data_IF_082010270554
#
_entry.id   IF_082010270554
#
_cell.length_a   1.000
_cell.length_b   1.000
_cell.length_c   1.000
_cell.angle_alpha   90.00
_cell.angle_beta   90.00
_cell.angle_gamma   90.00
#
_symmetry.space_group_name_H-M   'P 1'
#
loop_
_entity.id
_entity.type
_entity.pdbx_description
1 polymer ?
#
# COMPACT_ATOMS: atom_id res chain seq x y z
N UNK A 1 34.40 11.96 -5.01
CA UNK A 1 34.08 10.46 -5.26
C UNK A 1 32.43 9.74 -3.87
N UNK A 2 31.63 9.57 -4.92
CA UNK A 2 30.33 9.71 -3.44
C UNK A 2 30.50 8.40 -3.01
N UNK A 3 30.40 8.16 -1.51
CA UNK A 3 29.89 6.64 -1.05
C UNK A 3 29.25 5.95 -1.83
N UNK A 4 29.92 4.60 -2.21
CA UNK A 4 29.52 3.92 -2.42
C UNK A 4 27.99 3.36 -1.62
N UNK A 5 26.90 3.09 -1.99
CA UNK A 5 25.69 2.73 -0.75
C UNK A 5 26.00 1.06 -0.61
N UNK A 6 25.46 1.15 0.42
CA UNK A 6 25.10 -0.84 0.52
C UNK A 6 24.00 -1.32 0.21
N UNK A 7 24.12 -2.72 -0.22
CA UNK A 7 22.89 -3.17 -0.94
C UNK A 7 21.61 -2.83 -0.15
N UNK A 8 21.44 -3.28 0.99
CA UNK A 8 20.70 -2.69 2.01
C UNK A 8 19.93 -1.25 1.96
N UNK A 9 20.67 -0.56 2.08
CA UNK A 9 20.34 1.07 1.95
C UNK A 9 19.99 1.61 -0.04
N UNK A 10 20.36 0.45 -1.09
CA UNK A 10 19.75 0.99 -1.94
C UNK A 10 18.53 0.57 -2.57
N UNK A 11 18.03 -0.98 -1.83
CA UNK A 11 16.92 -1.69 -2.04
C UNK A 11 15.56 -0.63 -0.84
N UNK A 12 16.37 0.24 0.06
CA UNK A 12 15.53 0.44 1.24
C UNK A 12 15.40 2.36 0.32
N UNK A 13 16.13 2.61 -0.42
CA UNK A 13 15.94 3.79 -1.11
C UNK A 13 14.94 3.83 -2.78
N UNK A 14 15.33 2.29 -3.40
CA UNK A 14 13.95 2.05 -3.93
C UNK A 14 12.76 1.97 -3.90
N UNK A 15 12.66 1.30 -2.56
CA UNK A 15 10.96 0.81 -1.75
C UNK A 15 10.39 2.47 -1.34
N UNK A 16 11.64 3.52 -0.82
CA UNK A 16 11.06 4.37 -0.85
C UNK A 16 10.98 5.25 -1.67
N UNK A 17 11.21 5.49 -3.16
CA UNK A 17 11.00 6.44 -4.50
C UNK A 17 9.51 5.43 -4.68
N UNK A 18 9.97 4.23 -5.02
CA UNK A 18 8.39 3.44 -5.30
C UNK A 18 7.16 4.13 -4.47
N UNK A 19 7.34 3.83 -3.23
CA UNK A 19 6.16 4.48 -2.16
C UNK A 19 5.81 5.98 -2.09
N UNK A 20 6.74 6.65 -2.61
CA UNK A 20 7.13 8.36 -3.12
C UNK A 20 5.90 8.67 -4.38
N UNK A 21 5.67 7.22 -4.96
CA UNK A 21 5.16 7.58 -6.49
C UNK A 21 3.46 7.94 -6.15
N UNK A 22 2.94 8.99 -6.63
CA UNK A 22 1.75 9.44 -6.26
C UNK A 22 0.76 8.08 -6.70
N UNK A 23 0.70 7.21 -7.86
CA UNK A 23 0.08 5.77 -8.20
C UNK A 23 0.02 5.19 -6.71
N UNK A 24 0.96 4.71 -6.04
CA UNK A 24 1.00 4.10 -5.42
C UNK A 24 0.62 4.88 -3.40
N UNK A 25 1.00 5.95 -3.65
CA UNK A 25 0.64 6.60 -2.28
C UNK A 25 -1.00 6.87 -2.43
N UNK A 26 -1.36 7.17 -3.55
CA UNK A 26 -3.14 7.51 -4.15
C UNK A 26 -3.78 6.15 -3.87
N UNK A 27 -3.34 4.76 -4.27
CA UNK A 27 -3.95 4.08 -4.23
C UNK A 27 -3.90 3.58 -2.77
N UNK A 28 -2.77 3.84 -1.80
CA UNK A 28 -2.96 3.29 -0.70
C UNK A 28 -4.15 4.55 0.45
N UNK A 29 -4.02 5.76 -0.22
CA UNK A 29 -4.54 6.70 0.31
C UNK A 29 -6.15 6.00 0.38
N UNK A 30 -6.87 6.13 -0.86
CA UNK A 30 -7.90 5.44 -0.94
C UNK A 30 -8.19 4.52 -0.62
N UNK A 31 -7.61 3.45 -0.47
CA UNK A 31 -8.19 1.81 0.46
C UNK A 31 -7.81 2.44 1.71
N UNK A 32 -7.58 3.25 2.73
CA UNK A 32 -7.53 3.76 3.94
C UNK A 32 -8.61 4.26 3.99
N UNK A 33 -9.33 5.61 2.99
CA UNK A 33 -10.08 6.05 3.13
C UNK A 33 -11.45 5.04 2.89
N UNK A 34 -11.38 4.35 2.48
CA UNK A 34 -12.60 3.26 1.39
C UNK A 34 -12.66 2.47 3.39
N UNK A 35 -11.44 2.09 4.11
CA UNK A 35 -12.02 1.45 5.20
C UNK A 35 -12.67 2.42 6.12
N UNK A 36 -11.66 3.45 6.72
CA UNK A 36 -12.12 4.68 7.33
C UNK A 36 -13.72 4.96 6.89
N UNK A 37 -14.42 4.93 5.84
CA UNK A 37 -15.66 5.39 5.33
C UNK A 37 -16.76 4.55 6.14
N UNK A 38 -16.16 2.87 6.03
CA UNK A 38 -17.08 1.74 6.22
C UNK A 38 -17.52 1.64 7.65
N UNK A 39 -16.16 2.33 8.50
CA UNK A 39 -16.24 2.45 10.05
C UNK A 39 -17.00 3.90 10.40
N UNK A 40 -17.27 4.69 9.51
CA UNK A 40 -17.89 5.83 9.73
C UNK A 40 -19.34 5.66 9.75
N UNK A 41 -19.69 4.99 8.29
CA UNK A 41 -21.25 5.01 8.48
C UNK A 41 -21.94 3.72 8.84
N UNK A 42 -20.73 2.91 9.99
CA UNK A 42 -20.97 1.87 10.74
C UNK A 42 -21.37 0.38 9.53
N UNK A 43 -21.07 -0.71 10.75
CA UNK A 43 -20.74 -2.04 10.02
C UNK A 43 -22.64 -2.24 10.53
N UNK A 44 -22.80 -2.53 9.56
CA UNK A 44 -24.65 -3.18 9.83
C UNK A 44 -24.85 -4.58 8.82
N UNK A 45 -24.26 -4.82 8.04
CA UNK A 45 -24.47 -5.78 6.48
C UNK A 45 -23.40 -6.95 6.86
N UNK A 46 -23.81 -8.12 6.29
CA UNK A 46 -22.80 -8.65 6.17
C UNK A 46 -21.79 -8.52 4.69
N UNK A 47 -22.72 -7.79 3.83
CA UNK A 47 -21.62 -6.45 2.91
C UNK A 47 -20.71 -5.86 3.35
N UNK A 48 -20.80 -5.22 4.45
CA UNK A 48 -19.83 -4.48 5.08
C UNK A 48 -18.48 -5.01 5.59
N UNK A 49 -18.94 -6.50 5.93
CA UNK A 49 -17.30 -7.10 6.20
C UNK A 49 -17.19 -7.47 5.18
N UNK A 50 -17.53 -8.06 4.13
CA UNK A 50 -17.05 -7.90 2.72
C UNK A 50 -16.32 -6.78 1.85
N UNK A 51 -16.80 -5.65 2.45
CA UNK A 51 -16.12 -4.71 1.63
C UNK A 51 -14.55 -4.42 2.70
N UNK A 52 -14.60 -4.95 4.11
CA UNK A 52 -13.49 -4.61 4.92
C UNK A 52 -12.64 -5.70 4.48
N UNK A 53 -12.96 -6.48 3.95
CA UNK A 53 -12.02 -7.77 3.76
C UNK A 53 -11.53 -7.37 2.38
N UNK A 54 -12.24 -6.78 1.19
CA UNK A 54 -11.84 -6.38 -0.12
C UNK A 54 -11.15 -5.04 -0.24
N UNK A 55 -11.03 -4.25 0.36
CA UNK A 55 -10.30 -3.26 0.87
C UNK A 55 -9.00 -3.18 1.59
N UNK A 56 -9.14 -4.46 2.59
CA UNK A 56 -8.22 -4.59 3.44
C UNK A 56 -6.82 -5.53 2.69
N UNK A 57 -7.68 -6.30 1.92
CA UNK A 57 -7.12 -6.74 0.83
C UNK A 57 -6.49 -6.02 -0.24
N UNK A 58 -6.98 -5.42 -0.56
CA UNK A 58 -6.50 -4.28 -1.79
C UNK A 58 -4.90 -3.40 -1.26
N UNK A 59 -5.49 -3.05 -0.07
CA UNK A 59 -4.00 -2.55 1.12
C UNK A 59 -2.82 -3.31 1.18
N UNK A 60 -3.31 -4.65 1.25
CA UNK A 60 -2.15 -5.71 1.49
C UNK A 60 -1.58 -6.03 -0.07
N UNK A 61 -2.19 -6.05 -0.93
CA UNK A 61 -1.89 -6.65 -2.19
C UNK A 61 -0.84 -4.95 -2.56
N UNK A 62 -1.93 -3.88 -2.20
CA UNK A 62 -0.90 -2.45 -2.85
C UNK A 62 0.81 -2.60 -2.05
N UNK A 63 0.88 -2.78 -1.02
CA UNK A 63 2.12 -2.50 0.16
C UNK A 63 3.38 -4.03 -0.39
N UNK A 64 2.58 -4.98 -0.84
CA UNK A 64 3.55 -5.94 -1.26
C UNK A 64 4.00 -5.65 -2.64
N UNK A 65 3.24 -5.26 -3.41
CA UNK A 65 3.89 -4.82 -4.77
C UNK A 65 4.80 -3.73 -4.27
N UNK A 66 5.25 -3.32 -3.56
CA UNK A 66 6.33 -2.06 -3.00
C UNK A 66 7.40 -2.83 -2.47
N UNK A 67 7.21 -4.15 -1.97
CA UNK A 67 8.11 -5.37 -1.63
C UNK A 67 8.89 -5.91 -2.44
N UNK A 68 7.87 -6.29 -3.48
CA UNK A 68 8.30 -7.53 -4.79
C UNK A 68 9.40 -6.72 -5.75
N UNK A 69 10.10 -7.03 -6.22
CA UNK A 69 11.06 -7.07 -7.33
C UNK A 69 10.40 -7.09 -8.45
N UNK A 70 10.03 -6.29 -9.71
CA UNK A 70 9.67 -6.88 -10.63
C UNK A 70 10.31 -7.73 -11.40
N UNK A 71 10.09 -9.04 -11.57
CA UNK A 71 10.39 -10.14 -12.47
C UNK A 71 9.82 -10.05 -13.69
N UNK A 72 10.76 -9.40 -14.59
CA UNK A 72 10.49 -9.60 -16.19
C UNK A 72 10.58 -10.85 -16.30
#
# INVERSE_FOLDING_TARGET
>A
MAPKLTPKRRRLRRVLRRAMRIEWAGQTAASLCWIASVFAYGITSRGDWLQLCAASAWLLANTAALAMPKTD
#
